data_IF_759312838021
#
_entry.id   IF_759312838021
#
_cell.length_a   1.000
_cell.length_b   1.000
_cell.length_c   1.000
_cell.angle_alpha   90.00
_cell.angle_beta   90.00
_cell.angle_gamma   90.00
#
_symmetry.space_group_name_H-M   'P 1'
#
loop_
_entity.id
_entity.type
_entity.pdbx_description
1 polymer ?
#
# COMPACT_ATOMS: atom_id res chain seq x y z
N UNK A 1 -8.90 -12.27 12.05
CA UNK A 1 -8.07 -11.39 11.39
C UNK A 1 -8.85 -11.77 9.96
N UNK A 2 -8.73 -12.54 9.00
CA UNK A 2 -9.73 -12.91 7.98
C UNK A 2 -11.74 -13.01 8.44
N UNK A 3 -11.64 -13.44 9.32
CA UNK A 3 -12.87 -13.71 9.72
C UNK A 3 -13.83 -12.25 10.25
N UNK A 4 -12.87 -11.57 10.37
CA UNK A 4 -13.06 -9.97 10.68
C UNK A 4 -14.01 -8.50 9.64
N UNK A 5 -13.03 -9.36 8.67
CA UNK A 5 -13.93 -8.68 7.13
C UNK A 5 -14.06 -9.60 6.04
N UNK A 6 -14.92 -10.92 6.75
CA UNK A 6 -14.45 -11.98 5.69
C UNK A 6 -16.46 -11.50 4.77
N UNK A 7 -16.84 -10.33 5.65
CA UNK A 7 -18.39 -10.31 4.72
C UNK A 7 -17.90 -9.23 3.56
N UNK A 8 -16.83 -7.85 3.93
CA UNK A 8 -16.80 -7.34 3.01
C UNK A 8 -15.90 -7.82 2.14
N UNK A 9 -15.24 -8.20 2.27
CA UNK A 9 -14.10 -9.14 1.33
C UNK A 9 -14.62 -9.92 -0.01
N UNK A 10 -16.28 -11.02 1.00
CA UNK A 10 -16.94 -11.52 -0.04
C UNK A 10 -17.67 -10.44 -1.01
N UNK A 11 -18.27 -9.80 -0.77
CA UNK A 11 -18.80 -8.38 -1.51
C UNK A 11 -18.00 -7.72 -2.41
N UNK A 12 -16.90 -7.64 -2.15
CA UNK A 12 -15.99 -6.78 -2.75
C UNK A 12 -15.41 -7.62 -4.06
N UNK A 13 -15.48 -9.41 -3.65
CA UNK A 13 -14.46 -9.84 -5.04
C UNK A 13 -15.65 -10.66 -5.79
N UNK A 14 -17.24 -10.16 -4.97
CA UNK A 14 -18.43 -10.39 -6.09
C UNK A 14 -18.34 -9.29 -7.00
N UNK A 15 -17.93 -8.17 -6.52
CA UNK A 15 -18.26 -6.87 -7.45
C UNK A 15 -16.62 -7.19 -8.40
N UNK A 16 -16.09 -7.44 -7.76
CA UNK A 16 -14.78 -7.46 -9.00
C UNK A 16 -15.14 -8.96 -9.84
N UNK A 17 -15.45 -10.09 -9.85
CA UNK A 17 -15.89 -10.88 -10.58
C UNK A 17 -17.12 -10.75 -11.62
N UNK A 18 -17.97 -10.21 -10.92
CA UNK A 18 -19.30 -9.47 -11.59
C UNK A 18 -18.65 -8.77 -13.12
N UNK A 19 -17.46 -8.10 -12.73
CA UNK A 19 -16.91 -6.69 -13.69
C UNK A 19 -15.90 -7.90 -14.31
N UNK A 20 -15.09 -8.90 -14.24
CA UNK A 20 -14.19 -9.38 -14.64
C UNK A 20 -14.05 -10.83 -14.79
N UNK A 21 -14.98 -11.83 -14.76
CA UNK A 21 -14.87 -13.17 -14.91
C UNK A 21 -14.60 -13.90 -16.10
N UNK A 22 -14.82 -13.06 -17.30
CA UNK A 22 -14.09 -13.94 -18.40
C UNK A 22 -12.54 -13.40 -18.41
N UNK A 23 -12.18 -12.68 -17.94
CA UNK A 23 -10.80 -12.57 -18.11
C UNK A 23 -9.82 -12.30 -16.99
N UNK A 24 -10.64 -12.46 -15.37
CA UNK A 24 -10.30 -12.61 -14.46
C UNK A 24 -8.66 -14.22 -13.86
N UNK A 25 -7.89 -13.72 -13.63
CA UNK A 25 -7.18 -15.07 -13.59
C UNK A 25 -6.49 -14.94 -11.60
N UNK A 26 -6.42 -14.51 -11.39
CA UNK A 26 -6.70 -14.38 -9.62
C UNK A 26 -6.82 -12.92 -8.87
N UNK A 27 -7.53 -13.06 -7.51
CA UNK A 27 -7.02 -11.81 -6.65
C UNK A 27 -6.89 -12.40 -5.51
N UNK A 28 -5.92 -11.88 -4.97
CA UNK A 28 -5.09 -11.72 -3.93
C UNK A 28 -5.44 -11.04 -2.92
N UNK A 29 -5.65 -11.42 -1.63
CA UNK A 29 -5.62 -10.50 -0.45
C UNK A 29 -4.15 -10.48 0.30
N UNK A 30 -3.58 -9.25 0.48
CA UNK A 30 -2.14 -8.99 1.51
C UNK A 30 -2.39 -7.97 2.14
N UNK A 31 -0.95 -7.49 2.72
CA UNK A 31 -1.07 -6.28 3.37
C UNK A 31 -1.26 -6.55 4.63
N UNK A 32 -1.85 -5.53 5.31
CA UNK A 32 -1.82 -5.46 6.74
C UNK A 32 -3.01 -6.88 7.33
N UNK A 33 -4.04 -7.02 5.92
CA UNK A 33 -5.06 -8.23 6.66
C UNK A 33 -4.21 -9.56 7.18
N UNK A 34 -3.07 -9.78 6.13
CA UNK A 34 -2.28 -11.17 6.21
C UNK A 34 -1.31 -11.10 7.12
N UNK A 35 -0.32 -10.16 6.84
CA UNK A 35 0.64 -9.64 7.61
C UNK A 35 0.92 -8.36 8.48
N UNK A 36 1.15 -8.31 9.71
CA UNK A 36 0.99 -7.45 11.02
C UNK A 36 -0.17 -7.29 11.51
N UNK A 37 -1.32 -7.69 10.78
CA UNK A 37 -2.72 -7.29 10.95
C UNK A 37 -3.39 -6.62 11.45
N UNK A 38 -4.50 -5.93 10.95
CA UNK A 38 -5.39 -5.13 10.94
C UNK A 38 -5.58 -4.80 12.51
N UNK A 39 -5.54 -3.22 11.98
CA UNK A 39 -5.59 -2.03 13.03
C UNK A 39 -6.62 -1.06 12.38
N UNK A 40 -7.08 -0.34 13.71
CA UNK A 40 -8.11 0.64 13.39
C UNK A 40 -8.78 0.89 12.08
N UNK A 41 -7.64 2.28 11.64
CA UNK A 41 -7.44 2.60 10.15
C UNK A 41 -6.88 1.57 8.87
N UNK A 42 -6.47 0.58 9.51
CA UNK A 42 -6.18 -0.88 7.95
C UNK A 42 -7.40 -0.49 7.55
N UNK A 43 -6.88 -0.72 6.01
CA UNK A 43 -7.53 -1.00 4.67
C UNK A 43 -7.44 -2.20 4.28
N UNK A 44 -8.22 -3.04 3.02
CA UNK A 44 -8.26 -4.03 2.83
C UNK A 44 -7.31 -4.02 1.34
N UNK A 45 -6.40 -4.80 1.43
CA UNK A 45 -5.11 -4.45 -0.13
C UNK A 45 -5.58 -5.57 -1.01
N UNK A 46 -6.06 -5.61 -1.98
CA UNK A 46 -6.30 -6.82 -2.84
C UNK A 46 -5.78 -6.45 -4.52
N UNK A 47 -4.59 -7.48 -4.78
CA UNK A 47 -4.05 -7.49 -5.75
C UNK A 47 -5.06 -8.53 -7.04
N UNK A 48 -5.55 -7.43 -8.46
CA UNK A 48 -6.33 -8.66 -9.24
C UNK A 48 -5.21 -8.57 -10.21
N UNK A 49 -5.41 -9.46 -10.95
CA UNK A 49 -4.88 -10.17 -12.31
C UNK A 49 -5.68 -10.05 -13.12
N UNK A 50 -5.60 -9.63 -14.63
CA UNK A 50 -6.04 -10.18 -15.43
C UNK A 50 -5.61 -10.49 -16.43
N UNK A 51 -5.95 -10.96 -17.81
CA UNK A 51 -5.64 -11.57 -19.10
C UNK A 51 -5.58 -10.23 -19.91
N UNK A 52 -6.53 -9.55 -20.05
CA UNK A 52 -6.92 -7.72 -20.74
C UNK A 52 -6.87 -7.14 -20.43
N UNK A 53 -6.24 -5.77 -20.90
CA UNK A 53 -7.24 -4.70 -20.41
C UNK A 53 -8.68 -4.32 -19.90
N UNK A 54 -8.66 -3.34 -19.51
CA UNK A 54 -10.04 -2.92 -19.33
C UNK A 54 -10.88 -1.82 -20.40
N UNK A 55 -11.73 -2.20 -20.72
CA UNK A 55 -12.38 -1.02 -21.68
C UNK A 55 -12.47 -0.02 -20.63
N UNK A 56 -12.81 0.87 -20.88
CA UNK A 56 -13.36 2.17 -20.53
C UNK A 56 -14.94 1.83 -19.23
N UNK A 57 -15.58 1.19 -20.24
CA UNK A 57 -17.05 1.18 -19.87
C UNK A 57 -17.11 0.38 -18.63
N UNK A 58 -16.09 -0.83 -18.71
CA UNK A 58 -15.48 -1.75 -17.43
C UNK A 58 -15.16 -1.37 -16.22
N UNK A 59 -14.23 -0.39 -16.80
CA UNK A 59 -13.52 0.24 -15.87
C UNK A 59 -14.19 1.34 -14.84
N UNK A 60 -14.80 2.04 -15.16
CA UNK A 60 -15.68 3.19 -14.64
C UNK A 60 -16.83 2.88 -13.80
N UNK A 61 -17.19 1.27 -14.27
CA UNK A 61 -19.05 0.66 -13.45
C UNK A 61 -17.83 -0.27 -12.67
N UNK A 62 -16.94 -0.90 -12.90
CA UNK A 62 -16.06 -1.86 -11.20
C UNK A 62 -15.68 -0.79 -10.25
N UNK A 63 -15.05 0.58 -10.60
CA UNK A 63 -14.91 1.30 -9.92
C UNK A 63 -16.16 2.38 -8.96
N UNK A 64 -17.18 2.26 -9.79
CA UNK A 64 -18.30 3.06 -8.96
C UNK A 64 -18.81 1.59 -8.28
N UNK A 65 -18.75 0.35 -8.15
CA UNK A 65 -19.57 -0.49 -7.86
C UNK A 65 -18.72 -0.86 -6.56
N UNK A 66 -17.23 -0.43 -7.12
CA UNK A 66 -16.19 -0.71 -5.77
C UNK A 66 -16.73 0.29 -4.52
N UNK A 67 -16.91 1.74 -5.16
CA UNK A 67 -17.41 2.52 -3.88
C UNK A 67 -17.85 2.84 -2.82
N UNK A 68 -19.21 1.61 -3.44
CA UNK A 68 -20.35 0.96 -2.78
C UNK A 68 -19.99 0.32 -1.83
N UNK A 69 -18.62 -0.53 -1.95
CA UNK A 69 -18.14 -1.79 -1.03
C UNK A 69 -16.87 -1.36 0.30
N UNK A 70 -16.59 0.41 0.21
CA UNK A 70 -15.63 0.44 0.82
C UNK A 70 -15.58 2.03 1.66
N UNK A 71 -15.31 2.43 2.69
CA UNK A 71 -15.56 3.86 3.34
C UNK A 71 -14.29 4.20 3.70
N UNK A 72 -14.13 5.54 3.91
CA UNK A 72 -12.80 5.78 4.44
C UNK A 72 -12.55 5.91 5.50
N UNK A 73 -11.25 5.37 6.02
CA UNK A 73 -11.18 5.09 7.20
C UNK A 73 -11.41 5.93 8.48
N UNK A 74 -12.30 5.03 9.24
CA UNK A 74 -12.87 5.78 10.80
C UNK A 74 -14.44 6.36 10.16
N UNK A 75 -14.81 6.56 8.71
CA UNK A 75 -15.97 7.38 8.57
C UNK A 75 -17.37 5.45 8.52
N UNK A 76 -17.36 4.12 8.50
CA UNK A 76 -18.02 3.41 9.11
C UNK A 76 -17.26 2.67 9.88
N UNK A 77 -18.17 1.93 10.72
CA UNK A 77 -18.41 0.66 11.87
C UNK A 77 -18.35 -0.66 11.48
N UNK A 78 -18.65 -0.45 9.96
CA UNK A 78 -18.62 -1.73 8.97
C UNK A 78 -17.75 -2.36 8.22
N UNK A 79 -17.40 -0.98 7.68
CA UNK A 79 -16.61 -1.23 6.38
C UNK A 79 -14.94 -0.34 6.46
N UNK A 80 -14.22 -0.90 6.08
CA UNK A 80 -12.83 -0.52 5.99
C UNK A 80 -13.21 0.31 4.50
N UNK A 81 -11.56 0.83 4.41
CA UNK A 81 -11.33 1.61 3.75
C UNK A 81 -10.47 -0.36 2.59
N UNK A 82 -11.16 0.04 1.43
CA UNK A 82 -10.57 -0.69 0.13
C UNK A 82 -9.85 -0.38 -0.61
N UNK A 83 -8.60 -1.01 -0.95
CA UNK A 83 -7.73 -0.97 -1.98
C UNK A 83 -7.53 -2.14 -3.03
N UNK A 84 -7.58 -1.49 -4.08
CA UNK A 84 -7.76 -2.61 -5.39
C UNK A 84 -6.38 -2.04 -6.41
N UNK A 85 -5.24 -3.00 -6.40
CA UNK A 85 -4.55 -2.73 -7.12
C UNK A 85 -4.99 -4.04 -8.77
N UNK A 86 -5.14 -3.93 -9.95
CA UNK A 86 -5.37 -4.41 -10.99
C UNK A 86 -3.73 -4.38 -11.88
N UNK A 87 -3.61 -5.43 -12.21
CA UNK A 87 -2.64 -6.09 -13.27
C UNK A 87 -2.65 -6.78 -14.48
N UNK A 88 -2.40 -6.28 -15.79
CA UNK A 88 -2.71 -7.29 -16.67
C UNK A 88 -1.39 -8.62 -16.30
N UNK A 89 -1.68 -9.31 -16.23
CA UNK A 89 -0.59 -10.61 -16.31
C UNK A 89 0.95 -10.23 -17.33
N UNK A 90 0.12 -10.32 -19.06
CA UNK A 90 1.14 -10.31 -19.58
C UNK A 90 2.09 -8.70 -19.99
N UNK A 91 1.16 -7.41 -19.45
CA UNK A 91 2.06 -6.25 -19.11
C UNK A 91 3.32 -6.73 -17.82
N UNK A 92 3.14 -7.67 -17.18
CA UNK A 92 4.11 -8.22 -15.39
C UNK A 92 5.29 -9.17 -15.89
N UNK A 93 4.73 -10.14 -17.08
CA UNK A 93 5.28 -11.15 -17.12
C UNK A 93 5.71 -11.32 -18.76
N UNK A 94 7.12 -11.19 -18.98
CA UNK A 94 8.19 -11.31 -17.91
C UNK A 94 8.53 -9.82 -17.43
N UNK A 95 8.91 -10.38 -16.21
CA UNK A 95 9.39 -8.77 -15.57
C UNK A 95 10.32 -7.81 -15.85
N UNK A 96 9.32 -6.46 -16.07
CA UNK A 96 10.25 -5.40 -16.49
C UNK A 96 10.23 -3.99 -15.05
N UNK A 97 10.97 -3.59 -14.50
CA UNK A 97 10.69 -2.55 -13.90
C UNK A 97 11.28 -1.16 -14.72
N UNK A 98 10.45 0.08 -14.61
CA UNK A 98 9.41 -0.09 -13.61
C UNK A 98 7.91 -0.86 -14.73
N UNK A 99 6.98 -1.44 -13.68
CA UNK A 99 5.57 -1.97 -14.12
C UNK A 99 4.47 -0.86 -14.47
N UNK A 100 3.20 -1.81 -15.29
CA UNK A 100 2.22 -1.23 -15.59
C UNK A 100 1.08 -1.49 -14.35
N UNK A 101 0.41 -0.62 -13.87
CA UNK A 101 -0.71 -0.96 -13.06
C UNK A 101 -1.73 -0.25 -14.46
N UNK A 102 -2.82 -1.48 -14.92
CA UNK A 102 -4.20 -1.18 -15.43
C UNK A 102 -4.85 -0.22 -14.83
N UNK A 103 -5.34 -0.31 -13.61
CA UNK A 103 -6.42 0.16 -12.63
C UNK A 103 -5.22 0.25 -11.10
N UNK A 104 -5.86 1.73 -10.23
CA UNK A 104 -5.62 1.54 -8.62
C UNK A 104 -7.34 1.97 -8.50
N UNK A 105 -7.57 1.84 -7.37
CA UNK A 105 -9.00 1.69 -6.30
C UNK A 105 -8.47 2.56 -5.02
N UNK A 106 -8.67 3.50 -4.48
CA UNK A 106 -8.51 3.85 -3.23
C UNK A 106 -9.49 5.02 -2.54
N UNK A 107 -9.71 5.27 -1.39
CA UNK A 107 -10.27 6.11 -0.79
C UNK A 107 -10.01 7.32 -1.34
N UNK A 108 -8.52 7.42 -1.23
CA UNK A 108 -8.29 8.73 -1.61
C UNK A 108 -8.82 9.47 -2.42
N UNK A 109 -9.20 8.66 -3.68
CA UNK A 109 -9.75 8.86 -4.79
C UNK A 109 -11.07 9.05 -5.05
N UNK A 110 -11.85 8.90 -3.85
CA UNK A 110 -13.36 9.22 -3.74
C UNK A 110 -14.14 10.39 -4.64
N UNK A 111 -13.23 11.66 -4.44
CA UNK A 111 -14.14 13.07 -4.82
C UNK A 111 -13.66 12.94 -5.90
N UNK A 112 -12.56 12.33 -6.62
CA UNK A 112 -12.48 12.45 -7.80
C UNK A 112 -13.26 11.31 -8.64
N UNK A 113 -13.37 10.46 -8.54
CA UNK A 113 -14.27 9.20 -8.78
C UNK A 113 -15.88 9.54 -8.78
N UNK A 114 -16.33 10.52 -7.61
CA UNK A 114 -17.67 11.14 -7.29
C UNK A 114 -17.46 12.39 -8.61
N UNK A 115 -16.78 12.84 -8.85
CA UNK A 115 -16.46 14.04 -10.46
C UNK A 115 -16.65 13.06 -11.39
N UNK A 116 -16.37 11.89 -11.61
CA UNK A 116 -16.43 11.45 -12.65
C UNK A 116 -14.61 11.67 -13.17
N UNK A 117 -14.25 11.35 -12.85
CA UNK A 117 -12.33 11.67 -12.64
C UNK A 117 -11.62 10.15 -12.84
N UNK A 118 -11.40 9.89 -13.69
CA UNK A 118 -10.64 8.38 -13.36
C UNK A 118 -9.46 7.93 -13.71
N UNK A 119 -8.32 7.68 -12.68
CA UNK A 119 -6.98 7.69 -13.43
C UNK A 119 -6.64 6.48 -14.57
N UNK A 120 -6.03 7.02 -15.60
CA UNK A 120 -5.92 5.77 -16.58
C UNK A 120 -4.86 4.74 -16.19
N UNK A 121 -4.36 3.34 -16.95
CA UNK A 121 -3.10 2.64 -16.71
C UNK A 121 -2.40 3.65 -17.13
N UNK A 122 -1.22 3.52 -15.80
CA UNK A 122 -0.01 4.23 -15.83
C UNK A 122 1.28 3.15 -15.31
N UNK A 123 2.16 3.57 -15.59
CA UNK A 123 3.54 2.93 -15.54
C UNK A 123 3.35 2.96 -13.53
N UNK A 124 3.88 2.37 -12.28
CA UNK A 124 3.94 2.41 -10.97
C UNK A 124 5.13 1.47 -10.56
N UNK A 125 5.52 2.38 -9.43
CA UNK A 125 7.18 1.64 -9.36
C UNK A 125 6.83 1.01 -8.16
N UNK A 126 5.63 1.25 -7.36
CA UNK A 126 5.08 0.50 -6.09
C UNK A 126 5.00 -0.66 -6.74
N UNK A 127 4.58 -1.17 -8.03
CA UNK A 127 4.22 -2.51 -8.24
C UNK A 127 5.12 -3.86 -7.76
N UNK A 128 6.61 -3.09 -7.58
CA UNK A 128 7.73 -3.78 -7.10
C UNK A 128 7.78 -4.45 -6.07
N UNK A 129 7.29 -3.03 -4.86
CA UNK A 129 7.10 -3.35 -3.89
C UNK A 129 5.85 -4.71 -3.36
N UNK A 130 4.70 -3.81 -3.57
CA UNK A 130 3.51 -4.49 -4.25
C UNK A 130 3.52 -6.19 -4.10
N UNK A 131 4.27 -6.27 -5.41
CA UNK A 131 4.39 -7.69 -5.65
C UNK A 131 5.35 -8.89 -5.24
N UNK A 132 6.27 -8.23 -4.57
CA UNK A 132 7.32 -8.76 -3.37
C UNK A 132 6.61 -8.99 -2.63
N UNK A 133 5.74 -8.05 -1.92
CA UNK A 133 4.57 -8.46 -0.62
C UNK A 133 3.90 -9.61 -1.28
N UNK A 134 3.08 -9.24 -2.11
CA UNK A 134 2.02 -10.41 -2.50
C UNK A 134 2.54 -11.97 -2.63
N UNK A 135 3.89 -12.21 -3.51
CA UNK A 135 3.98 -13.17 -2.88
C UNK A 135 4.90 -13.87 -2.52
N UNK A 136 5.08 -13.16 -1.10
CA UNK A 136 5.53 -13.86 0.14
C UNK A 136 4.48 -14.02 1.41
N UNK A 137 3.80 -13.11 1.17
CA UNK A 137 2.27 -12.73 2.35
C UNK A 137 1.14 -11.95 1.74
N UNK A 138 0.43 -13.55 0.77
CA UNK A 138 -1.13 -13.49 0.59
C UNK A 138 -1.58 -14.47 0.54
N UNK A 139 -3.07 -14.33 0.31
CA UNK A 139 -4.14 -15.59 0.67
C UNK A 139 -4.74 -14.91 -1.17
N UNK A 140 -4.79 -16.55 -1.84
CA UNK A 140 -5.26 -16.33 -3.32
C UNK A 140 -6.89 -16.44 -2.60
N UNK A 141 -7.72 -15.75 -2.72
CA UNK A 141 -9.28 -15.58 -2.79
C UNK A 141 -9.72 -16.25 -3.94
N UNK A 142 -8.94 -16.00 -5.08
CA UNK A 142 -9.52 -16.53 -6.99
C UNK A 142 -8.05 -16.84 -7.29
N UNK A 143 -7.94 -17.75 -7.97
CA UNK A 143 -7.19 -18.52 -8.73
C UNK A 143 -6.39 -19.17 -7.58
N UNK A 144 -4.86 -19.11 -8.76
CA UNK A 144 -3.25 -19.71 -8.04
C UNK A 144 -2.87 -18.45 -7.37
N UNK A 145 -1.48 -19.09 -6.11
CA UNK A 145 -0.90 -18.64 -5.35
C UNK A 145 -0.44 -17.29 -5.84
N UNK A 146 0.10 -15.92 -5.82
CA UNK A 146 1.05 -15.01 -6.42
C UNK A 146 1.98 -15.82 -6.93
N UNK A 147 2.94 -16.40 -5.66
CA UNK A 147 4.16 -17.23 -6.45
C UNK A 147 4.07 -17.91 -7.69
N UNK A 148 3.01 -18.50 -7.88
CA UNK A 148 2.65 -19.44 -9.13
C UNK A 148 2.32 -18.04 -10.31
N UNK A 149 1.74 -17.14 -10.34
CA UNK A 149 1.50 -16.15 -11.06
C UNK A 149 2.61 -15.32 -11.59
N UNK A 150 3.54 -15.05 -10.58
CA UNK A 150 4.36 -13.86 -10.62
C UNK A 150 5.74 -14.44 -10.30
N UNK A 151 6.59 -14.17 -11.23
CA UNK A 151 8.35 -14.41 -10.98
C UNK A 151 8.47 -13.31 -9.96
N UNK A 152 9.48 -13.92 -9.00
CA UNK A 152 10.14 -12.42 -8.11
C UNK A 152 10.97 -11.47 -8.52
N UNK A 153 10.33 -10.75 -8.14
CA UNK A 153 10.97 -9.01 -8.49
C UNK A 153 12.80 -9.19 -8.10
N UNK A 154 13.54 -8.83 -8.82
CA UNK A 154 15.24 -8.93 -8.90
C UNK A 154 14.94 -7.70 -7.03
N UNK A 155 15.98 -8.39 -6.60
CA UNK A 155 16.58 -7.36 -5.73
C UNK A 155 16.30 -5.97 -5.81
N UNK A 156 17.03 -5.53 -6.87
CA UNK A 156 17.74 -4.62 -7.22
C UNK A 156 16.61 -3.54 -7.55
N UNK A 157 15.49 -4.26 -8.13
CA UNK A 157 14.37 -3.59 -8.81
C UNK A 157 13.65 -3.30 -7.37
N UNK A 158 13.43 -4.05 -6.49
CA UNK A 158 12.93 -3.61 -5.15
C UNK A 158 13.49 -2.82 -4.56
N UNK A 159 15.22 -2.67 -4.16
CA UNK A 159 15.38 -1.00 -4.11
C UNK A 159 15.53 -0.07 -4.91
N UNK A 160 15.43 -0.09 -6.19
CA UNK A 160 15.25 1.35 -6.88
C UNK A 160 13.84 2.06 -6.59
N UNK A 161 12.59 1.07 -6.66
CA UNK A 161 11.44 1.46 -6.24
C UNK A 161 11.52 2.14 -4.77
N UNK A 162 12.08 1.49 -3.41
CA UNK A 162 12.17 1.96 -2.62
C UNK A 162 12.72 3.41 -2.40
N UNK A 163 13.64 3.61 -3.00
CA UNK A 163 14.65 4.54 -3.25
C UNK A 163 13.53 5.88 -4.08
N UNK A 164 13.17 5.28 -5.01
CA UNK A 164 12.29 6.33 -5.76
C UNK A 164 10.97 6.95 -4.75
N UNK A 165 10.40 5.96 -3.70
CA UNK A 165 9.58 6.26 -2.81
C UNK A 165 10.06 7.33 -2.01
N UNK A 166 11.45 7.43 -1.88
CA UNK A 166 11.95 8.86 -0.57
C UNK A 166 12.01 9.65 -1.72
N UNK A 167 11.57 10.01 -3.17
CA UNK A 167 11.79 11.15 -3.59
C UNK A 167 10.63 12.07 -3.42
N UNK A 168 9.11 11.44 -2.85
CA UNK A 168 7.99 11.51 -3.08
C UNK A 168 7.63 12.78 -1.87
N UNK A 169 8.96 12.82 -0.83
CA UNK A 169 8.52 13.80 0.29
C UNK A 169 9.87 14.67 0.59
N UNK A 170 9.39 16.11 0.07
CA UNK A 170 10.67 16.63 0.31
C UNK A 170 10.37 18.17 0.94
N UNK A 171 9.46 18.11 1.31
CA UNK A 171 8.93 19.41 1.91
C UNK A 171 7.69 19.19 2.80
N UNK A 172 7.09 19.87 3.93
CA UNK A 172 5.66 19.79 4.35
C UNK A 172 4.50 19.62 3.88
N UNK A 173 4.24 20.54 2.48
CA UNK A 173 2.83 20.36 1.78
C UNK A 173 3.17 18.41 1.07
N UNK A 174 4.09 18.11 1.01
CA UNK A 174 4.35 16.78 0.05
C UNK A 174 3.59 15.51 1.39
N UNK A 175 3.60 15.48 2.79
CA UNK A 175 3.12 14.54 3.52
C UNK A 175 1.94 15.15 4.46
N UNK A 176 1.07 16.62 4.19
CA UNK A 176 0.33 17.20 4.84
C UNK A 176 -0.80 16.56 5.05
N UNK A 177 -1.40 16.03 6.29
CA UNK A 177 -2.37 15.32 5.95
C UNK A 177 -2.14 13.98 5.77
N UNK A 178 -1.10 12.96 5.81
CA UNK A 178 -0.85 11.87 6.05
C UNK A 178 0.49 11.57 6.51
N UNK A 179 0.52 12.40 7.88
CA UNK A 179 2.18 12.30 8.27
C UNK A 179 2.41 11.33 9.25
N UNK A 180 1.68 10.26 9.60
CA UNK A 180 1.93 9.33 10.12
C UNK A 180 1.75 8.16 9.42
N UNK A 181 1.28 8.02 8.06
CA UNK A 181 1.31 7.02 7.03
C UNK A 181 3.56 7.47 6.44
N UNK A 182 3.65 8.52 6.71
CA UNK A 182 4.63 8.56 5.65
C UNK A 182 5.66 8.74 6.86
N UNK A 183 5.77 8.69 8.37
CA UNK A 183 6.78 8.63 9.21
C UNK A 183 6.99 7.07 9.55
N UNK A 184 5.97 5.90 9.39
CA UNK A 184 5.61 4.76 9.08
C UNK A 184 6.22 3.93 8.00
N UNK A 185 6.19 4.33 6.50
CA UNK A 185 6.53 3.86 5.21
C UNK A 185 7.88 4.45 5.46
N UNK A 186 8.48 5.72 5.90
CA UNK A 186 10.12 5.85 5.85
C UNK A 186 10.79 5.09 6.59
N UNK A 187 10.14 4.62 7.94
CA UNK A 187 10.58 3.42 9.05
C UNK A 187 10.60 2.23 8.02
N UNK A 188 9.45 1.65 7.53
CA UNK A 188 9.56 0.40 6.54
C UNK A 188 10.66 0.19 5.28
N UNK A 189 11.07 1.55 4.77
CA UNK A 189 11.76 1.97 3.39
C UNK A 189 13.69 1.77 4.71
N UNK A 190 13.41 2.34 5.54
CA UNK A 190 15.13 2.40 6.36
C UNK A 190 15.03 0.86 6.68
N UNK A 191 13.87 0.18 7.34
CA UNK A 191 14.53 -1.29 7.84
C UNK A 191 14.84 -2.07 6.46
N UNK A 192 13.72 -2.07 5.08
CA UNK A 192 14.49 -2.86 4.19
C UNK A 192 15.56 -2.65 3.69
N UNK A 193 15.87 -1.25 3.58
CA UNK A 193 17.37 -0.77 3.10
C UNK A 193 18.79 -1.38 3.53
N UNK A 194 18.10 -1.71 5.41
CA UNK A 194 19.36 -2.21 5.92
C UNK A 194 19.27 -4.09 5.61
N UNK A 195 18.19 -4.00 6.11
CA UNK A 195 17.40 -5.95 6.26
C UNK A 195 17.46 -6.68 5.20
N UNK A 196 17.02 -6.05 3.77
CA UNK A 196 16.37 -6.96 2.46
C UNK A 196 15.71 -7.73 2.58
N UNK A 197 14.45 -7.09 3.43
CA UNK A 197 13.08 -7.72 4.33
C UNK A 197 12.20 -6.56 4.52
N UNK A 198 11.00 -7.04 3.54
CA UNK A 198 10.07 -6.34 4.38
C UNK A 198 8.98 -6.56 5.44
N UNK A 199 8.79 -5.42 5.97
CA UNK A 199 8.05 -5.86 7.66
C UNK A 199 7.03 -5.00 7.93
N UNK A 200 5.82 -5.11 8.84
CA UNK A 200 4.98 -4.50 9.17
C UNK A 200 5.31 -3.44 9.78
N UNK A 201 4.43 -2.17 9.59
CA UNK A 201 4.42 -0.70 10.21
C UNK A 201 5.31 -0.54 11.44
N UNK A 202 4.57 -1.29 12.55
CA UNK A 202 4.63 -1.35 13.93
C UNK A 202 6.00 -1.83 14.06
N UNK A 203 6.34 -3.19 14.03
CA UNK A 203 7.52 -3.98 13.53
C UNK A 203 8.72 -2.85 12.90
N UNK A 204 8.44 -2.39 11.87
CA UNK A 204 9.45 -1.65 11.34
C UNK A 204 9.81 0.04 12.08
N UNK A 205 8.49 0.30 12.83
CA UNK A 205 9.02 1.54 13.70
C UNK A 205 9.51 0.92 15.43
N UNK A 206 9.19 -0.03 15.89
CA UNK A 206 10.14 -0.38 16.78
C UNK A 206 11.68 -0.67 16.48
N UNK A 207 11.69 -1.30 15.69
CA UNK A 207 13.53 -1.24 14.67
C UNK A 207 13.57 0.04 14.76
N UNK A 208 13.40 0.86 14.08
CA UNK A 208 13.85 2.53 13.81
C UNK A 208 13.90 3.12 14.96
N UNK A 209 13.26 3.52 15.97
CA UNK A 209 13.20 3.63 17.39
C UNK A 209 14.44 3.34 18.21
N UNK A 210 14.67 2.41 18.17
CA UNK A 210 16.09 1.83 18.70
C UNK A 210 17.30 1.96 18.04
N UNK A 211 17.31 2.64 16.53
CA UNK A 211 18.69 3.76 15.93
C UNK A 211 18.11 4.92 16.21
N UNK A 212 17.10 5.55 16.17
CA UNK A 212 17.36 6.84 16.64
C UNK A 212 18.20 7.78 17.43
N UNK A 213 18.65 8.24 17.06
CA UNK A 213 18.59 9.96 18.50
C UNK A 213 17.34 10.02 19.39
N UNK A 214 17.33 10.27 20.44
CA UNK A 214 16.78 10.64 21.22
C UNK A 214 15.19 11.96 20.86
N UNK A 215 15.76 12.33 20.46
CA UNK A 215 14.78 13.60 19.92
C UNK A 215 14.08 13.44 18.72
N UNK A 216 14.25 12.30 18.17
CA UNK A 216 13.24 12.07 17.21
C UNK A 216 12.41 10.99 17.37
N UNK A 217 12.90 10.28 18.45
CA UNK A 217 11.69 8.98 19.14
C UNK A 217 10.34 9.46 19.05
N UNK A 218 9.92 10.37 19.61
CA UNK A 218 8.88 11.39 20.20
C UNK A 218 7.86 11.06 18.90
N UNK A 219 8.37 11.26 17.51
CA UNK A 219 7.82 11.33 16.21
C UNK A 219 7.41 9.89 15.61
N UNK A 220 8.10 9.34 15.56
CA UNK A 220 7.74 7.84 15.40
C UNK A 220 7.02 7.12 16.64
N UNK A 221 6.69 6.98 17.50
CA UNK A 221 6.51 6.52 18.75
C UNK A 221 5.03 7.23 18.83
N UNK A 222 4.51 8.39 18.78
CA UNK A 222 3.70 8.58 18.02
C UNK A 222 2.90 8.28 17.18
N UNK A 223 3.44 8.51 16.07
CA UNK A 223 3.02 7.85 14.80
C UNK A 223 2.59 6.36 15.10
N UNK A 224 3.40 5.21 15.79
CA UNK A 224 2.82 4.23 16.03
C UNK A 224 2.02 3.92 16.86
N UNK A 225 1.87 4.39 17.88
CA UNK A 225 0.73 4.44 18.92
C UNK A 225 -0.72 4.76 18.06
N UNK A 226 -0.44 6.17 17.39
CA UNK A 226 -1.67 6.34 16.61
C UNK A 226 -2.31 5.22 15.24
N UNK A 227 -0.90 4.57 15.06
CA UNK A 227 -1.51 3.38 13.62
C UNK A 227 -1.80 2.29 14.68
N UNK A 228 -1.27 1.82 15.95
CA UNK A 228 -2.00 0.96 16.97
C UNK A 228 -3.57 1.28 17.23
N UNK A 229 -4.02 2.50 17.46
CA UNK A 229 -4.73 2.99 18.00
C UNK A 229 -5.12 3.51 19.52
N UNK A 230 -3.82 3.69 20.05
CA UNK A 230 -3.35 3.99 20.93
C UNK A 230 -3.83 5.01 21.93
N UNK A 231 -3.40 5.82 20.87
CA UNK A 231 -3.15 7.69 21.48
C UNK A 231 -3.89 8.17 19.74
N UNK A 232 -4.60 9.61 19.60
CA UNK A 232 -4.79 10.42 18.83
C UNK A 232 -3.60 11.18 17.95
N UNK A 233 -3.76 10.79 16.53
CA UNK A 233 -2.91 11.22 15.62
C UNK A 233 -2.37 12.86 15.95
N UNK A 234 -1.81 13.43 16.27
CA UNK A 234 -1.17 14.52 16.37
C UNK A 234 -0.10 15.15 15.74
N UNK A 235 0.37 14.41 14.67
CA UNK A 235 1.63 14.72 14.53
C UNK A 235 1.97 16.33 13.74
N UNK A 236 0.67 16.34 12.89
CA UNK A 236 0.28 17.66 12.19
C UNK A 236 0.87 19.47 13.37
N UNK A 237 0.41 18.88 14.38
CA UNK A 237 0.81 19.60 15.57
C UNK A 237 2.63 19.81 15.81
N UNK A 238 3.37 18.58 15.44
CA UNK A 238 4.59 18.95 15.73
C UNK A 238 5.65 19.03 14.49
N UNK A 239 5.01 19.68 13.50
CA UNK A 239 5.56 19.90 12.10
C UNK A 239 7.07 19.97 12.06
N UNK A 240 7.67 21.34 12.83
CA UNK A 240 8.85 21.28 12.61
C UNK A 240 9.93 19.73 13.38
N UNK A 241 9.30 18.90 13.95
CA UNK A 241 9.81 17.70 14.85
C UNK A 241 9.32 16.89 13.23
N UNK A 242 8.34 16.91 13.11
CA UNK A 242 8.32 16.24 12.20
C UNK A 242 8.73 16.11 10.50
N UNK A 243 9.66 17.10 9.77
CA UNK A 243 10.18 17.54 9.00
C UNK A 243 11.88 17.29 9.35
N UNK A 244 12.50 17.69 10.38
CA UNK A 244 13.72 17.02 10.40
C UNK A 244 13.71 15.52 11.20
N UNK A 245 12.57 14.39 11.45
CA UNK A 245 12.69 13.21 11.35
C UNK A 245 12.57 12.86 9.68
N UNK A 246 11.68 13.73 8.79
CA UNK A 246 12.04 12.89 7.30
C UNK A 246 12.88 13.54 7.39
N UNK A 247 14.12 14.57 7.19
CA UNK A 247 14.87 14.82 6.46
C UNK A 247 16.16 13.54 7.47
N UNK A 248 16.36 13.42 8.65
CA UNK A 248 17.17 12.61 9.32
C UNK A 248 17.01 10.81 8.69
N UNK A 249 15.68 10.47 8.59
CA UNK A 249 15.78 9.17 8.27
C UNK A 249 16.45 9.27 6.80
N UNK A 250 15.71 10.15 5.48
CA UNK A 250 15.87 9.91 4.60
C UNK A 250 17.31 10.06 4.09
N UNK A 251 17.95 11.00 4.95
CA UNK A 251 19.73 10.78 4.86
C UNK A 251 20.15 9.42 5.59
N UNK A 252 19.43 8.65 6.81
CA UNK A 252 20.14 7.60 6.92
C UNK A 252 19.97 6.36 6.23
N UNK A 253 19.04 6.43 5.40
CA UNK A 253 18.28 5.72 4.35
C UNK A 253 19.63 5.62 3.14
N UNK A 254 19.77 6.90 2.40
CA UNK A 254 20.65 7.07 1.61
C UNK A 254 22.27 6.64 1.80
N UNK A 255 22.54 6.87 2.82
CA UNK A 255 23.54 6.24 3.62
C UNK A 255 24.26 4.74 3.20
N UNK A 256 22.97 4.14 3.78
CA UNK A 256 22.75 2.73 2.82
C UNK A 256 22.90 1.95 1.64
N UNK A 257 21.82 2.97 0.78
CA UNK A 257 21.20 2.41 -0.14
C UNK A 257 22.71 2.69 -1.24
N UNK A 258 23.56 3.83 -1.08
CA UNK A 258 24.75 4.53 -1.89
C UNK A 258 25.61 3.23 -1.90
N UNK A 259 26.00 2.08 -1.46
CA UNK A 259 26.30 1.21 -1.01
C UNK A 259 26.70 -0.01 -1.89
#
# INVERSE_FOLDING_TARGET
>A
MIAEVSTQLSEVVGVIERHLEPTLLAVHLYGSAVDGGLKPHSDIDLLVTVTVRLDETTRRALINDLLETSASPGESEILRAVEVTIVVHDDIIPWRYPAKRELQFGEWQRNDILAGIFEPATIDIDLAILLTKAREHSVALVGPAAEELFDPVPEQDLFEALNETLTLWNSPPDWAGDERNVVLTLSRIWYSAVTGKIAPKDVAADWAMERLPAQYQPVILEARQAYLGQEEDRLASRADQLEEFVHYVKGEITKVVGK
#
